data_IF_145906626538
#
_entry.id   IF_145906626538
#
_cell.length_a   1.000
_cell.length_b   1.000
_cell.length_c   1.000
_cell.angle_alpha   90.00
_cell.angle_beta   90.00
_cell.angle_gamma   90.00
#
_symmetry.space_group_name_H-M   'P 1'
#
loop_
_entity.id
_entity.type
_entity.pdbx_description
1 polymer ?
#
# COMPACT_ATOMS: atom_id res chain seq x y z
N UNK A 1 -28.23 -7.99 -26.94
CA UNK A 1 -28.59 -7.06 -25.63
C UNK A 1 -27.24 -6.95 -24.64
N UNK A 2 -26.38 -6.18 -24.92
CA UNK A 2 -25.30 -6.02 -24.75
C UNK A 2 -25.42 -5.13 -23.51
N UNK A 3 -25.31 -5.84 -22.13
CA UNK A 3 -24.97 -5.06 -21.44
C UNK A 3 -23.33 -4.32 -20.88
N UNK A 4 -23.99 -2.87 -20.39
CA UNK A 4 -22.83 -1.69 -20.33
C UNK A 4 -22.40 -2.05 -19.04
N UNK A 5 -21.27 -3.37 -18.57
CA UNK A 5 -20.76 -2.50 -17.38
C UNK A 5 -19.90 -1.41 -17.31
N UNK A 6 -20.62 -0.72 -17.51
CA UNK A 6 -19.83 1.13 -17.18
C UNK A 6 -18.93 0.91 -16.08
N UNK A 7 -17.66 0.69 -15.79
CA UNK A 7 -16.72 1.05 -14.22
C UNK A 7 -16.75 2.00 -15.21
N UNK A 8 -16.86 3.18 -13.71
CA UNK A 8 -17.26 4.66 -13.63
C UNK A 8 -15.99 5.10 -13.18
N UNK A 9 -14.75 4.62 -13.29
CA UNK A 9 -13.22 4.71 -12.30
C UNK A 9 -12.97 4.45 -11.28
N UNK A 10 -12.08 4.59 -10.49
CA UNK A 10 -11.71 4.19 -9.34
C UNK A 10 -13.06 4.79 -8.37
N UNK A 11 -13.71 4.88 -7.38
CA UNK A 11 -14.29 5.74 -6.10
C UNK A 11 -13.75 6.91 -5.73
N UNK A 12 -14.00 7.98 -6.59
CA UNK A 12 -13.75 9.22 -5.36
C UNK A 12 -13.97 8.92 -4.10
N UNK A 13 -13.37 9.63 -3.25
CA UNK A 13 -13.38 9.51 -1.94
C UNK A 13 -15.05 9.11 -1.45
N UNK A 14 -15.42 8.31 -0.83
CA UNK A 14 -17.12 7.33 -0.67
C UNK A 14 -17.93 8.77 -0.13
N UNK A 15 -19.14 9.09 -0.83
CA UNK A 15 -19.75 9.96 0.01
C UNK A 15 -20.31 10.27 1.02
N UNK A 16 -19.94 9.27 1.61
CA UNK A 16 -20.12 8.88 3.10
C UNK A 16 -19.29 9.68 4.18
N UNK A 17 -18.16 9.17 3.58
CA UNK A 17 -16.24 10.35 4.05
C UNK A 17 -16.67 11.72 4.10
N UNK A 18 -17.43 12.09 2.61
CA UNK A 18 -17.53 13.55 2.46
C UNK A 18 -18.61 14.33 3.19
N UNK A 19 -19.55 13.22 3.84
CA UNK A 19 -20.45 13.86 4.95
C UNK A 19 -20.37 13.92 6.20
N UNK A 20 -19.47 12.98 6.83
CA UNK A 20 -18.88 12.78 7.99
C UNK A 20 -17.81 14.07 8.20
N UNK A 21 -18.72 15.16 9.13
CA UNK A 21 -17.85 16.26 10.03
C UNK A 21 -16.74 15.78 10.64
N UNK A 22 -16.81 14.53 12.03
CA UNK A 22 -16.30 14.37 12.92
C UNK A 22 -14.79 13.47 12.05
N UNK A 23 -15.65 12.79 10.96
CA UNK A 23 -14.49 11.76 10.26
C UNK A 23 -13.41 12.89 9.83
N UNK A 24 -13.86 14.36 9.18
CA UNK A 24 -13.21 15.24 8.55
C UNK A 24 -12.22 16.02 9.10
N UNK A 25 -13.02 16.36 10.21
CA UNK A 25 -12.33 17.33 11.20
C UNK A 25 -11.26 16.41 11.91
N UNK A 26 -11.15 15.34 12.12
CA UNK A 26 -10.13 14.84 13.06
C UNK A 26 -8.76 14.45 11.76
N UNK A 27 -9.08 13.75 10.65
CA UNK A 27 -8.16 13.68 9.80
C UNK A 27 -7.63 14.95 9.49
N UNK A 28 -8.11 15.69 9.53
CA UNK A 28 -7.67 17.04 8.88
C UNK A 28 -6.64 17.37 10.12
N UNK A 29 -7.16 17.22 10.97
CA UNK A 29 -6.29 18.30 12.34
C UNK A 29 -4.79 16.75 12.44
N UNK A 30 -5.24 15.83 12.30
CA UNK A 30 -3.84 14.88 12.31
C UNK A 30 -2.70 15.23 11.26
N UNK A 31 -3.75 15.92 10.08
CA UNK A 31 -2.52 15.95 8.70
C UNK A 31 -2.43 17.39 9.05
N UNK A 32 -2.24 18.32 9.56
CA UNK A 32 -2.08 19.56 9.86
C UNK A 32 -1.19 19.44 10.91
N UNK A 33 -0.73 18.26 12.19
CA UNK A 33 0.29 18.37 13.07
C UNK A 33 1.27 17.42 12.98
N UNK A 34 0.76 15.82 12.02
CA UNK A 34 1.36 14.88 11.93
C UNK A 34 1.33 14.51 10.15
N UNK A 35 1.68 15.23 9.43
CA UNK A 35 1.42 15.02 7.90
C UNK A 35 2.10 13.76 7.64
N UNK A 36 3.39 13.24 7.64
CA UNK A 36 4.19 12.09 7.34
C UNK A 36 2.94 10.60 7.66
N UNK A 37 2.92 10.56 9.45
CA UNK A 37 2.59 9.54 9.54
C UNK A 37 0.87 9.57 8.90
N UNK A 38 0.48 10.92 8.97
CA UNK A 38 -1.06 10.70 8.39
C UNK A 38 -1.71 10.16 7.01
N UNK A 39 -0.60 10.54 6.30
CA UNK A 39 -0.25 10.52 4.64
C UNK A 39 0.11 9.10 3.95
N UNK A 40 1.23 8.22 5.62
CA UNK A 40 1.52 7.22 5.24
C UNK A 40 0.80 6.08 6.20
N UNK A 41 0.23 5.82 5.85
CA UNK A 41 -1.01 4.82 6.90
C UNK A 41 -2.18 4.80 7.70
N UNK A 42 -1.27 6.24 8.29
CA UNK A 42 -2.52 6.64 9.83
C UNK A 42 -4.25 6.62 8.99
N UNK A 43 -4.05 7.63 7.75
CA UNK A 43 -5.38 8.00 7.44
C UNK A 43 -6.24 6.90 6.64
N UNK A 44 -5.51 5.56 5.96
CA UNK A 44 -5.94 4.43 5.75
C UNK A 44 -6.87 3.88 6.92
N UNK A 45 -6.12 4.14 7.75
CA UNK A 45 -6.18 2.98 9.43
C UNK A 45 -7.63 3.91 9.58
N UNK A 46 -7.56 4.92 9.76
CA UNK A 46 -8.73 5.54 10.85
C UNK A 46 -9.83 5.72 9.44
N UNK A 47 -9.62 5.68 8.09
CA UNK A 47 -10.67 5.25 7.12
C UNK A 47 -11.86 4.34 7.44
N UNK A 48 -10.46 3.04 7.44
CA UNK A 48 -11.44 1.42 7.56
C UNK A 48 -11.94 1.21 8.81
N UNK A 49 -11.32 1.96 9.93
CA UNK A 49 -12.02 2.04 11.25
C UNK A 49 -13.97 2.27 11.10
N UNK A 50 -13.12 3.72 10.33
CA UNK A 50 -14.72 4.56 10.49
C UNK A 50 -15.96 3.74 8.97
N UNK A 51 -15.00 3.04 8.22
CA UNK A 51 -16.00 2.68 6.91
C UNK A 51 -15.31 1.50 6.42
N UNK A 52 -15.75 0.47 7.65
CA UNK A 52 -15.31 -0.99 7.59
C UNK A 52 -15.84 -2.01 6.52
N UNK A 53 -17.10 -1.88 5.72
CA UNK A 53 -17.60 -2.08 4.72
C UNK A 53 -16.80 -1.99 3.80
N UNK A 54 -16.02 -0.48 3.60
CA UNK A 54 -15.19 -0.47 2.37
C UNK A 54 -14.09 -0.96 2.05
N UNK A 55 -13.30 -1.93 2.87
CA UNK A 55 -12.87 -2.95 3.10
C UNK A 55 -12.49 -3.89 1.65
N UNK A 56 -13.82 -4.62 1.81
CA UNK A 56 -14.20 -5.47 0.51
C UNK A 56 -13.97 -4.99 -0.54
N UNK A 57 -14.29 -3.80 -0.75
CA UNK A 57 -14.98 -2.12 -2.16
C UNK A 57 -13.27 -2.35 -2.41
N UNK A 58 -12.27 -1.93 -1.83
CA UNK A 58 -11.02 -1.28 -1.80
C UNK A 58 -10.22 -3.17 -1.96
N UNK A 59 -10.70 -3.83 -2.13
CA UNK A 59 -9.92 -5.49 -1.77
C UNK A 59 -10.44 -5.69 -3.42
N UNK A 60 -11.94 -5.64 -3.98
CA UNK A 60 -12.03 -5.68 -5.12
C UNK A 60 -12.17 -4.98 -6.12
N UNK A 61 -11.59 -3.79 -6.11
CA UNK A 61 -10.82 -2.79 -6.85
C UNK A 61 -9.63 -3.26 -6.99
N UNK A 62 -8.64 -3.62 -6.10
CA UNK A 62 -7.07 -3.47 -6.26
C UNK A 62 -7.04 -4.82 -7.13
N UNK A 63 -7.92 -5.69 -6.96
CA UNK A 63 -7.84 -7.28 -7.21
C UNK A 63 -8.08 -7.08 -8.80
N UNK A 64 -9.16 -6.05 -9.20
CA UNK A 64 -9.78 -5.31 -10.11
C UNK A 64 -8.29 -4.87 -11.19
N UNK A 65 -7.69 -3.90 -11.04
CA UNK A 65 -6.23 -2.91 -11.25
C UNK A 65 -5.31 -4.11 -11.41
N UNK A 66 -4.65 -5.36 -10.90
CA UNK A 66 -3.89 -5.82 -10.71
C UNK A 66 -4.32 -6.98 -12.36
N UNK A 67 -5.31 -7.51 -11.80
CA UNK A 67 -5.87 -8.14 -13.35
C UNK A 67 -5.64 -7.13 -14.59
N UNK A 68 -6.13 -6.18 -14.56
CA UNK A 68 -5.93 -4.95 -15.85
C UNK A 68 -4.44 -5.13 -15.93
N UNK A 69 -3.73 -5.09 -15.32
CA UNK A 69 -2.24 -4.45 -15.56
C UNK A 69 -2.02 -5.78 -16.38
N UNK A 70 -2.03 -7.42 -16.01
CA UNK A 70 -1.98 -8.49 -16.36
C UNK A 70 -2.77 -8.77 -18.15
N UNK A 71 -3.61 -7.99 -18.01
CA UNK A 71 -4.51 -8.17 -19.54
C UNK A 71 -3.79 -6.67 -20.29
N UNK A 72 -3.08 -5.73 -19.91
CA UNK A 72 -2.82 -4.51 -21.02
C UNK A 72 -1.50 -4.48 -21.05
N UNK A 73 -0.56 -5.46 -20.57
CA UNK A 73 0.72 -5.78 -20.93
C UNK A 73 0.89 -6.68 -21.58
N UNK A 74 0.28 -6.90 -22.74
CA UNK A 74 0.83 -8.29 -23.64
C UNK A 74 2.17 -8.62 -23.92
N UNK A 75 2.80 -9.61 -23.94
CA UNK A 75 4.16 -9.65 -24.07
C UNK A 75 5.22 -9.29 -23.01
N UNK A 76 4.80 -8.49 -21.73
CA UNK A 76 5.47 -7.91 -20.76
C UNK A 76 4.78 -8.68 -19.33
N UNK A 77 6.22 -9.16 -18.61
CA UNK A 77 5.87 -9.79 -17.60
C UNK A 77 5.67 -8.37 -16.06
N UNK A 78 5.06 -8.60 -15.77
CA UNK A 78 4.47 -7.37 -15.15
C UNK A 78 4.79 -8.04 -13.21
N UNK A 79 5.85 -7.44 -12.51
CA UNK A 79 6.25 -7.75 -10.95
C UNK A 79 5.61 -6.19 -10.28
N UNK A 80 5.38 -6.73 -9.07
CA UNK A 80 4.39 -5.60 -8.00
C UNK A 80 5.57 -5.74 -6.68
N UNK A 81 6.06 -4.33 -6.97
CA UNK A 81 7.24 -4.62 -5.77
C UNK A 81 6.57 -3.81 -4.54
N UNK A 82 5.78 -4.30 -3.33
CA UNK A 82 5.12 -4.16 -2.40
C UNK A 82 6.70 -3.37 -1.25
N UNK A 83 6.09 -1.84 -1.57
CA UNK A 83 6.87 -1.18 -0.25
C UNK A 83 6.77 -1.07 0.74
N UNK A 84 7.43 -1.05 1.88
CA UNK A 84 6.83 -0.89 2.75
C UNK A 84 6.39 0.66 3.42
N UNK A 85 5.46 1.32 4.62
CA UNK A 85 5.11 2.41 4.71
C UNK A 85 6.47 2.78 5.79
N UNK A 86 6.69 3.80 5.96
CA UNK A 86 7.66 4.56 7.12
C UNK A 86 7.41 3.60 8.28
N UNK A 87 6.13 3.65 8.52
CA UNK A 87 5.17 3.09 9.87
C UNK A 87 5.72 1.49 9.98
N UNK A 88 5.98 0.59 8.95
CA UNK A 88 6.58 -0.44 9.21
C UNK A 88 7.13 -1.25 9.62
N UNK A 89 8.44 -0.20 8.96
CA UNK A 89 9.93 -0.04 9.57
C UNK A 89 9.77 0.81 10.77
N UNK A 90 9.39 1.66 10.96
CA UNK A 90 9.58 2.71 12.31
C UNK A 90 8.35 2.62 12.88
N UNK A 91 7.97 1.83 13.77
CA UNK A 91 6.33 2.04 14.49
C UNK A 91 6.43 2.80 15.84
N UNK A 92 7.33 3.68 16.10
CA UNK A 92 7.77 4.65 17.42
C UNK A 92 7.46 6.25 16.32
N UNK A 93 7.30 6.01 15.21
CA UNK A 93 6.81 7.09 14.32
C UNK A 93 5.36 7.23 14.34
N UNK A 94 4.67 6.77 14.99
CA UNK A 94 2.77 6.32 15.24
C UNK A 94 2.47 7.38 16.23
N UNK A 95 3.22 7.43 17.11
CA UNK A 95 2.87 8.36 18.63
C UNK A 95 1.55 9.24 18.78
N UNK A 96 1.43 10.08 18.98
CA UNK A 96 0.91 11.39 19.19
C UNK A 96 -0.51 11.34 18.04
N UNK A 97 -0.54 10.84 16.98
CA UNK A 97 -1.27 11.08 15.38
C UNK A 97 -1.97 9.95 15.52
N UNK A 98 -1.74 8.69 16.46
CA UNK A 98 -2.93 7.69 16.57
C UNK A 98 -3.81 8.18 17.67
N UNK A 99 -3.45 8.87 18.40
CA UNK A 99 -4.00 8.73 19.33
C UNK A 99 -5.34 10.14 19.14
N UNK A 100 -4.77 11.20 17.81
CA UNK A 100 -5.68 12.25 17.49
C UNK A 100 -6.47 11.33 16.61
N UNK A 101 -6.15 10.44 16.30
CA UNK A 101 -6.98 9.77 14.88
C UNK A 101 -8.25 8.30 15.60
N UNK A 102 -8.26 8.33 17.12
CA UNK A 102 -8.21 7.38 17.99
C UNK A 102 -8.46 5.53 17.21
N UNK A 103 -6.89 5.29 16.63
CA UNK A 103 -6.33 4.48 16.56
C UNK A 103 -5.62 3.71 17.92
N UNK A 104 -6.06 1.89 17.57
CA UNK A 104 -5.79 1.50 18.73
C UNK A 104 -5.38 -0.18 19.03
N UNK A 105 -4.76 -0.86 19.05
CA UNK A 105 -4.71 -2.23 18.78
C UNK A 105 -4.97 -2.59 17.11
N UNK A 106 -5.64 -3.59 16.66
CA UNK A 106 -5.92 -3.52 14.97
C UNK A 106 -5.81 -2.47 14.46
N UNK A 107 -6.18 -1.62 14.17
CA UNK A 107 -6.04 -0.41 13.64
C UNK A 107 -5.28 -0.19 13.57
N UNK A 108 -3.69 -0.56 14.32
CA UNK A 108 -2.48 0.15 13.60
C UNK A 108 -1.99 -1.24 13.14
N UNK A 109 -2.25 -2.48 12.51
CA UNK A 109 -2.27 -3.11 11.99
C UNK A 109 -2.77 -2.76 10.04
N UNK A 110 -3.03 -2.46 9.99
CA UNK A 110 -3.92 -1.54 8.45
C UNK A 110 -2.92 -1.83 7.87
N UNK A 111 -1.70 -1.34 7.32
CA UNK A 111 -0.80 -1.69 6.49
C UNK A 111 -0.51 -3.00 6.36
N UNK A 112 -0.25 -3.08 7.03
CA UNK A 112 0.35 -4.71 7.35
C UNK A 112 -0.33 -5.65 6.51
N UNK A 113 -1.92 -5.90 6.84
CA UNK A 113 -3.06 -5.91 6.26
C UNK A 113 -3.29 -5.82 4.29
N UNK A 114 -2.90 -4.65 4.38
CA UNK A 114 -3.12 -4.37 2.94
C UNK A 114 -1.39 -4.46 2.30
N UNK A 115 -0.91 -4.86 2.89
CA UNK A 115 0.45 -5.69 2.31
C UNK A 115 0.34 -6.77 2.40
N UNK A 116 -0.22 -7.59 3.00
CA UNK A 116 -1.09 -9.43 2.97
C UNK A 116 -1.65 -9.32 1.96
N UNK A 117 -2.92 -8.26 1.65
CA UNK A 117 -3.88 -8.76 0.71
C UNK A 117 -3.17 -8.60 -0.51
N UNK A 118 -2.33 -7.43 -1.12
CA UNK A 118 -1.82 -8.03 -2.35
C UNK A 118 -1.12 -8.49 -2.58
N UNK A 119 -0.39 -9.07 -1.85
CA UNK A 119 0.38 -10.33 -2.18
C UNK A 119 -0.39 -11.16 -2.40
N UNK A 120 -1.16 -11.98 -1.61
CA UNK A 120 -2.49 -12.38 -2.02
C UNK A 120 -3.56 -12.70 -2.84
N UNK A 121 -3.52 -11.43 -3.56
CA UNK A 121 -4.43 -10.86 -4.51
C UNK A 121 -3.18 -11.19 -5.57
N UNK A 122 -1.95 -11.22 -5.81
CA UNK A 122 -0.74 -11.06 -6.60
C UNK A 122 -0.80 -12.42 -6.96
N UNK A 123 -0.57 -13.50 -5.68
CA UNK A 123 -0.46 -14.93 -5.91
C UNK A 123 -1.70 -15.62 -6.41
N UNK A 124 -2.92 -15.37 -6.39
CA UNK A 124 -4.08 -15.77 -6.82
C UNK A 124 -4.20 -15.41 -7.90
N UNK A 125 -3.95 -14.34 -8.54
CA UNK A 125 -4.19 -14.09 -10.09
C UNK A 125 -2.74 -14.73 -10.82
N UNK A 126 -1.69 -15.09 -10.23
CA UNK A 126 -0.86 -15.62 -10.95
C UNK A 126 0.10 -14.39 -11.32
N UNK A 127 0.34 -13.49 -10.58
CA UNK A 127 0.99 -12.41 -10.91
C UNK A 127 2.02 -12.36 -9.52
N UNK A 128 3.25 -11.53 -10.39
CA UNK A 128 4.00 -11.96 -9.51
C UNK A 128 4.47 -10.61 -8.58
N UNK A 129 4.68 -10.43 -7.15
CA UNK A 129 4.90 -9.64 -6.24
C UNK A 129 6.19 -9.76 -5.48
N UNK A 130 6.90 -8.83 -4.95
CA UNK A 130 8.40 -8.77 -4.34
C UNK A 130 8.15 -8.43 -3.06
N UNK A 131 7.77 -8.59 -1.48
CA UNK A 131 7.73 -7.95 -0.49
C UNK A 131 9.25 -7.65 -0.01
N UNK A 132 9.18 -6.05 -0.10
CA UNK A 132 10.45 -5.56 0.25
C UNK A 132 10.66 -5.22 1.93
N UNK A 133 9.17 -5.73 2.46
CA UNK A 133 9.80 -5.71 3.99
C UNK A 133 10.69 -6.02 4.92
N UNK A 134 11.19 -7.76 4.40
CA UNK A 134 12.23 -8.28 5.02
C UNK A 134 13.56 -7.74 4.50
N UNK A 135 13.77 -7.27 3.08
CA UNK A 135 14.81 -6.74 2.96
C UNK A 135 15.48 -5.31 3.81
N UNK A 136 14.10 -4.31 3.77
CA UNK A 136 14.03 -2.95 4.37
C UNK A 136 14.56 -2.91 5.94
N UNK A 137 13.74 -3.84 6.31
CA UNK A 137 14.00 -4.36 8.15
C UNK A 137 15.09 -4.54 8.53
N UNK A 138 15.82 -5.43 7.10
CA UNK A 138 17.36 -5.54 7.86
C UNK A 138 18.71 -4.68 7.85
N UNK A 139 18.14 -3.61 6.97
CA UNK A 139 18.99 -2.50 7.21
C UNK A 139 19.07 -1.64 8.38
N UNK A 140 20.41 -0.87 8.69
CA UNK A 140 20.65 -0.44 10.27
C UNK A 140 21.04 1.07 9.40
N UNK A 141 20.88 1.95 7.94
CA UNK A 141 20.82 2.60 7.72
C UNK A 141 19.15 3.47 7.59
N UNK A 142 18.99 4.83 7.89
CA UNK A 142 17.48 5.71 7.60
C UNK A 142 17.56 5.28 6.10
N UNK A 143 16.12 4.95 5.19
CA UNK A 143 15.54 4.65 4.43
C UNK A 143 14.37 5.30 3.62
N UNK A 144 14.40 6.33 4.68
CA UNK A 144 13.50 7.69 4.27
C UNK A 144 14.17 8.81 4.75
N UNK A 145 13.40 9.81 4.26
CA UNK A 145 14.23 11.30 4.77
C UNK A 145 13.17 11.85 5.85
N UNK A 146 14.65 12.27 6.96
CA UNK A 146 14.04 12.85 8.35
C UNK A 146 12.42 13.38 8.67
N UNK A 147 11.98 14.33 7.70
CA UNK A 147 10.96 15.15 7.22
C UNK A 147 9.60 15.00 6.35
N UNK A 148 10.51 13.56 5.90
CA UNK A 148 9.24 13.25 4.43
C UNK A 148 9.14 11.68 4.02
N UNK A 149 8.43 11.37 4.17
CA UNK A 149 7.70 9.83 4.19
C UNK A 149 8.31 8.75 2.66
N UNK A 150 8.70 9.50 1.85
CA UNK A 150 9.09 9.18 0.58
C UNK A 150 10.57 8.71 0.77
N UNK A 151 10.66 7.47 0.43
CA UNK A 151 12.01 6.60 0.43
C UNK A 151 13.00 7.65 -0.35
N UNK A 152 14.35 7.59 0.64
CA UNK A 152 15.36 8.15 0.63
C UNK A 152 16.14 7.18 -0.82
N UNK A 153 17.69 8.04 -1.05
CA UNK A 153 18.58 7.23 -1.80
C UNK A 153 18.99 5.64 -1.68
N UNK A 154 18.90 5.57 -0.34
CA UNK A 154 19.55 4.33 0.23
C UNK A 154 18.10 3.13 0.51
N UNK A 155 17.19 3.33 0.48
CA UNK A 155 15.93 2.81 0.44
C UNK A 155 15.89 2.20 -1.07
N UNK A 156 16.17 3.45 -2.24
CA UNK A 156 15.72 3.59 -3.81
C UNK A 156 16.78 1.98 -3.97
N UNK A 157 18.23 2.28 -3.31
CA UNK A 157 19.17 1.02 -4.06
C UNK A 157 18.95 -0.29 -3.39
N UNK A 158 18.12 -0.29 -2.63
CA UNK A 158 17.53 -1.97 -2.00
C UNK A 158 16.44 -1.93 -2.69
N UNK A 159 15.59 -1.47 -2.52
CA UNK A 159 14.36 -1.93 -4.29
C UNK A 159 14.97 -2.45 -5.61
N UNK A 160 15.88 -1.55 -5.96
CA UNK A 160 16.69 -1.28 -7.18
C UNK A 160 17.41 -3.11 -6.86
N UNK A 161 18.10 -3.26 -6.04
CA UNK A 161 18.90 -4.63 -5.63
C UNK A 161 18.08 -5.55 -6.04
N UNK A 162 16.66 -5.54 -5.08
CA UNK A 162 15.59 -7.02 -5.21
C UNK A 162 15.21 -6.75 -6.43
N UNK A 163 15.18 -5.97 -7.11
CA UNK A 163 14.66 -5.85 -8.26
C UNK A 163 15.81 -6.76 -9.44
N UNK A 164 16.72 -6.19 -9.35
CA UNK A 164 17.62 -6.82 -10.03
C UNK A 164 18.00 -7.97 -9.88
N UNK A 165 18.29 -8.73 -8.72
CA UNK A 165 18.12 -10.08 -8.07
C UNK A 165 17.29 -11.04 -8.72
N UNK A 166 15.92 -10.53 -8.64
CA UNK A 166 14.77 -11.21 -9.20
C UNK A 166 14.59 -10.91 -10.83
N UNK A 167 14.78 -10.02 -11.47
CA UNK A 167 14.68 -10.29 -12.95
C UNK A 167 16.05 -11.13 -13.28
N UNK A 168 17.02 -11.21 -12.42
CA UNK A 168 18.12 -12.34 -13.32
C UNK A 168 17.96 -13.74 -12.09
N UNK A 169 17.16 -14.30 -11.57
CA UNK A 169 16.39 -15.30 -11.42
C UNK A 169 15.56 -15.59 -12.53
N UNK A 170 14.73 -14.68 -12.80
CA UNK A 170 13.89 -15.22 -13.56
C UNK A 170 14.33 -15.26 -15.36
N UNK A 171 15.38 -14.63 -15.77
CA UNK A 171 16.24 -14.79 -16.90
C UNK A 171 16.74 -16.49 -16.76
N UNK A 172 17.85 -16.58 -15.87
CA UNK A 172 17.81 -18.07 -15.31
C UNK A 172 16.96 -19.23 -15.28
N UNK A 173 16.18 -19.08 -14.81
CA UNK A 173 14.83 -20.55 -14.77
C UNK A 173 14.27 -20.29 -16.57
N UNK A 174 14.37 -19.46 -17.84
CA UNK A 174 13.88 -18.89 -18.59
C UNK A 174 14.79 -19.71 -19.73
N UNK A 175 16.03 -19.66 -19.62
CA UNK A 175 16.79 -20.51 -20.19
C UNK A 175 17.17 -22.07 -20.21
N UNK A 176 16.56 -22.60 -19.02
CA UNK A 176 16.25 -23.77 -18.62
C UNK A 176 15.54 -24.58 -19.03
N UNK A 177 14.32 -24.05 -19.30
CA UNK A 177 12.90 -24.63 -20.20
C UNK A 177 13.03 -24.69 -21.78
#
# INVERSE_FOLDING_TARGET
MLQRIGWIGPPSRPVRARRDARFNERIQSARDRFPAATWQGLGQAHFFKHFPDEWDNALAMLRHVVKRFQQESPGGDIVFAVIPTLRQLHPEVVGDAAEVLELEGQDLECDDRVCEAMLAICRELDVEAIDLRPAMRRETTALFWDFDHHINVAGHRIIARELESHMNRAVVGRSSR
#
